data_IF_919550545758
#
_entry.id   IF_919550545758
#
_cell.length_a   1.000
_cell.length_b   1.000
_cell.length_c   1.000
_cell.angle_alpha   90.00
_cell.angle_beta   90.00
_cell.angle_gamma   90.00
#
_symmetry.space_group_name_H-M   'P 1'
#
loop_
_entity.id
_entity.type
_entity.pdbx_description
1 polymer ?
#
# COMPACT_ATOMS: atom_id res chain seq x y z
N UNK A 1 -0.19 -17.61 3.12
CA UNK A 1 -0.04 -16.09 2.93
C UNK A 1 -0.68 -15.18 3.55
N UNK A 2 -0.40 -16.04 4.62
CA UNK A 2 -1.33 -15.35 6.08
C UNK A 2 -0.60 -14.07 7.18
N UNK A 3 0.89 -14.42 6.61
CA UNK A 3 1.71 -12.78 7.92
C UNK A 3 1.39 -11.69 7.27
N UNK A 4 0.85 -11.19 5.76
CA UNK A 4 0.74 -9.93 5.24
C UNK A 4 -0.83 -9.66 5.73
N UNK A 5 -1.83 -9.99 6.56
CA UNK A 5 -3.30 -9.99 6.73
C UNK A 5 -2.68 -9.73 8.76
N UNK A 6 -1.73 -10.06 8.84
CA UNK A 6 -1.21 -10.23 10.52
C UNK A 6 -1.27 -9.00 11.38
N UNK A 7 -2.04 -8.33 12.56
CA UNK A 7 -1.85 -6.98 13.15
C UNK A 7 -1.78 -7.13 14.24
N UNK A 8 -1.31 -6.06 15.42
CA UNK A 8 -1.64 -6.02 16.50
C UNK A 8 -2.79 -5.41 17.31
N UNK A 9 -3.70 -6.00 17.93
CA UNK A 9 -4.70 -5.13 18.64
C UNK A 9 -4.97 -6.10 20.14
N UNK A 10 -4.81 -4.92 20.53
CA UNK A 10 -4.91 -4.80 22.12
C UNK A 10 -3.77 -6.15 22.55
N UNK A 11 -2.33 -5.59 22.23
CA UNK A 11 -1.24 -6.38 22.35
C UNK A 11 -0.75 -7.60 22.00
N UNK A 12 -1.60 -8.16 21.09
CA UNK A 12 -2.24 -9.76 20.99
C UNK A 12 -2.38 -9.70 19.19
N UNK A 13 -1.73 -10.46 18.64
CA UNK A 13 -1.79 -10.89 17.20
C UNK A 13 -3.16 -11.16 16.89
N UNK A 14 -3.75 -10.55 15.80
CA UNK A 14 -4.70 -10.57 14.90
C UNK A 14 -4.81 -10.59 13.69
N UNK A 15 -5.62 -11.72 12.49
CA UNK A 15 -5.23 -11.82 11.46
C UNK A 15 -7.18 -11.05 10.71
N UNK A 16 -6.60 -10.23 9.69
CA UNK A 16 -7.77 -9.59 9.28
C UNK A 16 -8.31 -10.75 8.49
N UNK A 17 -9.39 -10.97 7.83
CA UNK A 17 -9.84 -11.74 7.04
C UNK A 17 -9.97 -11.24 5.35
N UNK A 18 -10.28 -9.98 5.27
CA UNK A 18 -10.08 -9.13 4.20
C UNK A 18 -9.31 -8.24 4.86
N UNK A 19 -8.10 -7.63 3.78
CA UNK A 19 -7.20 -6.43 3.47
C UNK A 19 -7.57 -5.99 2.46
N UNK A 20 -7.67 -4.45 2.20
CA UNK A 20 -8.21 -3.15 1.61
C UNK A 20 -7.01 -2.60 1.04
N UNK A 21 -6.40 -2.03 0.49
CA UNK A 21 -5.18 -1.00 -0.14
C UNK A 21 -5.86 0.31 0.03
N UNK A 22 -4.78 0.92 1.12
CA UNK A 22 -5.19 2.87 1.38
C UNK A 22 -3.75 3.05 0.26
N UNK A 23 -4.18 3.44 -0.35
CA UNK A 23 -3.24 3.99 -1.78
C UNK A 23 -3.16 5.58 -1.52
N UNK A 24 -1.86 6.06 -1.61
CA UNK A 24 -1.61 7.68 -1.14
C UNK A 24 -1.75 8.34 -2.97
N UNK A 25 -2.84 9.43 -3.19
CA UNK A 25 -2.77 10.19 -4.27
C UNK A 25 -2.55 11.48 -4.00
N UNK A 26 -1.91 12.11 -4.96
CA UNK A 26 -1.59 13.34 -5.28
C UNK A 26 -2.79 14.06 -5.76
N UNK A 27 -2.92 15.40 -5.23
CA UNK A 27 -3.89 16.36 -5.75
C UNK A 27 -3.26 17.33 -6.59
N UNK A 28 -3.72 18.47 -6.89
CA UNK A 28 -3.65 19.60 -7.89
C UNK A 28 -3.05 20.87 -7.31
N UNK A 29 -2.88 20.40 -5.56
CA UNK A 29 -2.46 21.16 -4.84
C UNK A 29 -1.30 21.11 -4.46
N UNK A 30 -0.71 19.68 -4.62
CA UNK A 30 0.52 18.96 -4.25
C UNK A 30 0.43 18.96 -2.68
N UNK A 31 -0.65 18.51 -2.11
CA UNK A 31 -1.34 17.60 -0.90
C UNK A 31 -1.37 16.54 -1.18
N UNK A 32 -1.51 15.50 -0.49
CA UNK A 32 -1.62 13.99 -0.30
C UNK A 32 -3.11 13.99 -0.43
N UNK A 33 -3.89 12.79 -0.68
CA UNK A 33 -5.18 11.97 -0.13
C UNK A 33 -4.96 10.28 -0.53
N UNK A 34 -5.91 9.95 0.24
CA UNK A 34 -6.25 8.72 0.37
C UNK A 34 -7.37 8.07 -0.59
N UNK A 35 -7.16 7.28 -1.53
CA UNK A 35 -8.02 6.08 -1.79
C UNK A 35 -7.88 4.95 -1.28
N UNK A 36 -8.88 3.95 -0.73
CA UNK A 36 -9.43 2.89 -0.18
C UNK A 36 -10.36 2.03 -0.97
N UNK A 37 -9.02 1.10 -1.58
CA UNK A 37 -10.21 -0.23 -2.19
C UNK A 37 -10.16 -1.58 -2.08
N UNK A 38 -11.17 -1.91 -2.35
CA UNK A 38 -11.41 -3.89 -1.96
C UNK A 38 -9.68 -4.46 -3.08
N UNK A 39 -9.27 -5.85 -2.54
CA UNK A 39 -8.55 -6.31 -3.36
C UNK A 39 -9.13 -7.10 -3.92
N UNK A 40 -10.60 -7.12 -4.23
CA UNK A 40 -11.42 -8.72 -4.38
C UNK A 40 -12.07 -7.92 -5.81
N UNK A 41 -11.67 -7.42 -6.71
CA UNK A 41 -11.36 -6.93 -8.14
C UNK A 41 -10.67 -7.35 -9.49
N UNK A 42 -11.31 -7.13 -10.34
CA UNK A 42 -10.42 -6.71 -11.58
C UNK A 42 -9.75 -6.14 -11.57
N UNK A 43 -8.41 -6.21 -12.26
CA UNK A 43 -7.75 -4.51 -12.48
C UNK A 43 -8.48 -3.83 -13.33
N UNK A 44 -9.21 -3.91 -14.32
CA UNK A 44 -9.82 -3.08 -15.00
C UNK A 44 -10.84 -2.38 -13.75
N UNK A 45 -11.87 -3.09 -13.01
CA UNK A 45 -12.58 -2.54 -12.13
C UNK A 45 -11.99 -1.62 -11.21
N UNK A 46 -10.43 -2.02 -10.78
CA UNK A 46 -9.77 -1.54 -9.49
C UNK A 46 -9.47 -0.19 -10.28
N UNK A 47 -8.86 -0.36 -11.84
CA UNK A 47 -8.19 1.28 -12.28
C UNK A 47 -9.35 2.31 -12.50
N UNK A 48 -10.77 1.59 -12.88
CA UNK A 48 -12.07 2.40 -13.08
C UNK A 48 -12.68 2.88 -11.78
N UNK A 49 -12.08 2.11 -10.91
CA UNK A 49 -12.97 2.68 -9.64
C UNK A 49 -11.81 3.45 -8.68
N UNK A 50 -10.47 3.57 -9.15
CA UNK A 50 -9.52 4.44 -8.79
C UNK A 50 -9.21 5.71 -9.35
N UNK A 51 -9.43 6.08 -10.65
CA UNK A 51 -9.90 6.94 -11.19
C UNK A 51 -11.31 7.80 -10.44
N UNK A 52 -12.64 7.28 -10.11
CA UNK A 52 -13.67 7.85 -9.67
C UNK A 52 -13.02 8.29 -8.54
N UNK A 53 -12.85 7.00 -7.77
CA UNK A 53 -12.26 8.19 -6.06
C UNK A 53 -11.63 8.90 -5.79
N UNK A 54 -10.07 9.40 -7.18
CA UNK A 54 -9.58 10.00 -7.03
C UNK A 54 -10.45 11.62 -6.96
N UNK A 55 -11.54 11.39 -8.46
CA UNK A 55 -11.97 12.73 -8.55
C UNK A 55 -12.83 13.39 -7.32
N UNK A 56 -13.52 12.70 -6.65
CA UNK A 56 -13.91 12.73 -5.39
C UNK A 56 -12.97 13.47 -3.96
N UNK A 57 -12.04 12.24 -3.94
CA UNK A 57 -11.00 12.83 -2.95
C UNK A 57 -10.13 13.93 -3.06
N UNK A 58 -9.79 14.18 -4.38
CA UNK A 58 -9.17 15.57 -4.26
C UNK A 58 -9.64 16.94 -4.14
N UNK A 59 -11.24 16.92 -4.05
CA UNK A 59 -11.83 18.08 -3.85
C UNK A 59 -12.47 17.99 -2.40
N UNK A 60 -11.78 16.98 -1.50
CA UNK A 60 -11.75 16.95 -0.13
C UNK A 60 -10.54 17.33 0.59
N UNK A 61 -10.69 18.71 2.05
CA UNK A 61 -9.70 18.71 2.75
C UNK A 61 -8.75 17.77 2.63
N UNK A 62 -7.79 17.88 3.23
CA UNK A 62 -6.03 16.95 3.49
C UNK A 62 -6.84 16.35 4.51
N UNK A 63 -7.30 17.00 6.12
CA UNK A 63 -7.48 16.17 6.89
C UNK A 63 -9.38 16.12 7.21
N UNK A 64 -9.62 15.43 6.36
CA UNK A 64 -10.92 14.70 6.44
C UNK A 64 -11.67 14.29 7.07
N UNK A 65 -13.17 13.80 7.54
CA UNK A 65 -13.15 12.34 8.26
C UNK A 65 -12.70 11.77 7.52
N UNK A 66 -12.51 11.17 6.43
CA UNK A 66 -12.17 9.83 5.30
C UNK A 66 -10.94 9.36 5.93
N UNK A 67 -9.55 10.72 5.81
CA UNK A 67 -8.54 10.41 6.36
C UNK A 67 -8.24 9.84 7.71
N UNK A 68 -8.83 10.38 8.67
CA UNK A 68 -9.37 10.04 10.04
C UNK A 68 -9.59 8.92 10.37
N UNK A 69 -10.86 8.79 9.72
CA UNK A 69 -11.46 7.15 10.07
C UNK A 69 -10.56 6.04 9.12
N UNK A 70 -10.06 6.34 7.88
CA UNK A 70 -8.73 5.72 7.40
C UNK A 70 -7.42 4.69 8.40
N UNK A 71 -7.36 6.30 9.13
CA UNK A 71 -6.01 5.91 10.02
C UNK A 71 -6.17 4.85 10.78
N UNK A 72 -7.46 4.82 11.38
CA UNK A 72 -8.19 4.12 13.00
C UNK A 72 -8.24 2.57 12.20
N UNK A 73 -8.10 1.92 10.91
CA UNK A 73 -8.38 0.85 10.40
C UNK A 73 -7.25 -0.07 10.69
N UNK A 74 -7.09 -1.08 10.75
CA UNK A 74 -6.76 -2.58 10.70
C UNK A 74 -6.53 -3.23 9.53
N UNK A 75 -7.69 -3.20 8.93
CA UNK A 75 -7.84 -3.94 7.66
C UNK A 75 -7.25 -3.14 6.28
N UNK A 76 -6.28 -2.74 6.59
CA UNK A 76 -5.41 -2.14 5.47
C UNK A 76 -4.33 -2.24 5.16
N UNK A 77 -3.81 -2.01 4.28
CA UNK A 77 -2.39 -2.15 3.66
C UNK A 77 -1.90 -0.79 2.93
N UNK A 78 -0.92 -0.10 3.12
CA UNK A 78 -0.66 1.01 2.72
C UNK A 78 -0.11 1.33 2.15
N UNK A 79 0.05 1.96 1.23
CA UNK A 79 0.26 1.60 -0.10
C UNK A 79 0.84 3.22 -1.21
N UNK A 80 2.23 3.48 -1.43
CA UNK A 80 2.84 4.55 -1.83
C UNK A 80 3.14 4.55 -2.97
N UNK A 81 3.22 5.39 -4.13
CA UNK A 81 3.76 5.27 -5.67
C UNK A 81 4.23 6.80 -5.58
N UNK A 82 5.73 6.52 -5.67
CA UNK A 82 6.51 7.80 -5.93
C UNK A 82 7.36 8.06 -7.29
N UNK A 83 6.35 8.24 -8.42
CA UNK A 83 6.63 7.92 -9.58
C UNK A 83 8.03 8.98 -10.27
N UNK A 84 8.48 9.92 -9.37
CA UNK A 84 9.33 10.86 -9.77
C UNK A 84 10.77 10.52 -8.62
N UNK A 85 10.60 9.79 -8.12
CA UNK A 85 11.52 9.54 -7.13
C UNK A 85 12.06 8.16 -7.51
N UNK A 86 13.31 8.14 -7.64
CA UNK A 86 14.40 6.78 -8.55
C UNK A 86 15.21 6.65 -6.88
N UNK A 87 14.81 5.74 -6.14
CA UNK A 87 15.40 6.02 -4.62
C UNK A 87 16.49 4.33 -4.44
N UNK A 88 17.22 4.13 -3.31
CA UNK A 88 17.86 3.07 -3.22
C UNK A 88 18.13 2.58 -2.03
N UNK A 89 17.23 3.16 -1.12
CA UNK A 89 16.58 3.30 0.42
C UNK A 89 15.25 3.90 0.44
N UNK A 90 14.21 3.30 1.17
CA UNK A 90 13.34 4.34 1.93
C UNK A 90 13.20 3.30 3.29
N UNK A 91 12.25 4.15 4.31
CA UNK A 91 12.13 3.97 5.56
C UNK A 91 11.34 5.60 6.12
N UNK A 92 10.03 4.73 6.87
CA UNK A 92 9.28 5.12 7.42
C UNK A 92 9.82 5.92 9.30
N UNK A 93 9.12 7.26 8.95
CA UNK A 93 9.68 7.78 10.47
C UNK A 93 8.53 7.15 11.23
N UNK A 94 9.38 6.49 12.67
CA UNK A 94 8.13 5.35 12.94
C UNK A 94 8.19 6.12 14.32
N UNK A 95 6.94 6.23 15.23
CA UNK A 95 7.35 6.27 16.64
C UNK A 95 6.81 4.50 17.18
N UNK A 96 7.82 4.75 18.08
CA UNK A 96 8.73 2.87 18.84
C UNK A 96 7.63 2.96 19.50
N UNK A 97 6.38 1.38 19.28
CA UNK A 97 5.83 1.31 20.91
C UNK A 97 4.24 1.26 20.34
N UNK A 98 4.40 2.08 19.20
CA UNK A 98 2.82 2.04 18.61
C UNK A 98 2.23 1.56 17.36
N UNK A 99 3.29 0.69 16.77
CA UNK A 99 2.54 0.57 15.49
C UNK A 99 1.79 -0.89 15.49
N UNK A 100 0.54 -0.65 14.66
CA UNK A 100 -0.68 -1.85 14.90
C UNK A 100 0.06 -3.11 13.99
N UNK A 101 1.26 -2.85 13.26
CA UNK A 101 1.61 -4.24 12.50
C UNK A 101 1.28 -4.12 10.62
N UNK A 102 0.60 -3.05 10.75
CA UNK A 102 0.39 -2.24 9.21
C UNK A 102 1.05 -2.58 8.18
N UNK A 103 1.27 -3.61 7.23
CA UNK A 103 2.51 -3.31 5.85
C UNK A 103 2.42 -2.18 5.35
N UNK A 104 3.89 -1.32 4.94
CA UNK A 104 3.60 -0.06 4.10
C UNK A 104 4.47 -0.87 3.06
N UNK A 105 4.19 -0.39 1.92
CA UNK A 105 5.08 -0.68 0.56
C UNK A 105 4.85 0.57 -0.06
N UNK A 106 6.10 1.14 -0.58
CA UNK A 106 6.38 1.94 -1.49
C UNK A 106 7.39 1.80 -2.89
N UNK A 107 6.25 2.04 -3.87
CA UNK A 107 6.85 2.07 -5.46
C UNK A 107 7.60 3.26 -5.50
N UNK A 108 8.78 3.44 -6.18
CA UNK A 108 9.64 4.39 -6.77
C UNK A 108 9.33 4.36 -8.51
N UNK A 109 9.87 5.63 -8.55
CA UNK A 109 10.39 5.94 -10.02
C UNK A 109 10.30 4.53 -11.04
N UNK A 110 9.47 3.94 -12.37
CA UNK A 110 9.21 2.78 -12.96
C UNK A 110 10.71 3.32 -13.99
N UNK A 111 11.86 2.25 -14.14
CA UNK A 111 12.50 2.74 -15.67
C UNK A 111 12.37 1.66 -16.81
N UNK A 112 11.27 2.29 -17.76
CA UNK A 112 11.24 1.46 -18.63
C UNK A 112 12.60 0.78 -19.86
N UNK A 113 13.88 1.49 -19.09
CA UNK A 113 14.72 0.45 -20.01
C UNK A 113 15.31 -0.91 -19.90
N UNK A 114 15.41 -0.77 -17.93
CA UNK A 114 15.28 -1.86 -17.54
C UNK A 114 14.19 -2.81 -16.94
N UNK A 115 13.00 -2.49 -16.77
CA UNK A 115 11.78 -2.87 -16.49
C UNK A 115 12.09 -3.09 -14.65
N UNK A 116 12.63 -1.94 -14.22
CA UNK A 116 12.89 -2.21 -12.91
C UNK A 116 11.95 -0.90 -12.39
N UNK A 117 11.92 -0.91 -11.15
CA UNK A 117 10.99 -0.02 -10.27
C UNK A 117 11.78 -0.36 -8.41
N UNK A 118 12.11 0.81 -7.83
CA UNK A 118 12.44 0.66 -6.47
C UNK A 118 11.26 -0.03 -5.51
N UNK A 119 11.02 -0.81 -4.85
CA UNK A 119 10.27 -1.69 -3.77
C UNK A 119 10.73 -0.90 -2.11
N UNK A 120 10.40 -0.40 -1.50
CA UNK A 120 10.53 -0.55 -0.20
C UNK A 120 8.76 -1.15 0.23
N UNK A 121 9.71 -2.17 1.53
CA UNK A 121 8.72 -2.76 2.37
C UNK A 121 8.75 -2.84 3.60
N UNK A 122 7.40 -1.69 4.76
CA UNK A 122 7.65 -2.34 6.17
C UNK A 122 7.24 -2.78 6.80
N UNK A 123 7.43 -3.93 7.38
CA UNK A 123 6.47 -4.89 8.51
C UNK A 123 7.07 -4.91 9.81
N UNK A 124 5.47 -5.37 10.63
CA UNK A 124 6.63 -4.96 12.04
C UNK A 124 7.56 -6.63 12.42
N UNK A 125 8.44 -7.03 12.93
CA UNK A 125 9.10 -8.27 13.07
C UNK A 125 8.57 -9.15 14.24
N UNK A 126 7.72 -8.84 14.85
CA UNK A 126 7.02 -9.49 15.88
C UNK A 126 5.79 -10.49 15.10
N UNK A 127 5.54 -9.67 13.84
CA UNK A 127 4.54 -10.83 12.96
C UNK A 127 4.89 -11.28 11.74
N UNK A 128 6.26 -10.79 11.71
CA UNK A 128 7.09 -11.04 10.22
C UNK A 128 8.78 -11.17 10.36
N UNK A 129 9.04 -12.41 9.86
CA UNK A 129 10.32 -12.36 9.42
C UNK A 129 10.51 -12.21 7.97
N UNK A 130 11.86 -11.90 7.91
CA UNK A 130 12.64 -12.26 6.37
C UNK A 130 12.11 -13.16 5.33
N UNK A 131 12.09 -14.01 5.64
CA UNK A 131 11.47 -15.11 4.84
C UNK A 131 9.82 -14.92 4.94
N UNK A 132 9.25 -14.12 5.21
CA UNK A 132 7.76 -13.63 4.98
C UNK A 132 7.56 -12.89 4.11
N UNK A 133 8.31 -12.05 4.11
CA UNK A 133 9.00 -11.04 3.41
C UNK A 133 9.40 -11.41 1.69
N UNK A 134 10.85 -11.83 1.93
CA UNK A 134 11.18 -12.55 0.55
C UNK A 134 9.94 -13.50 -0.07
N UNK A 135 8.87 -14.29 0.45
CA UNK A 135 7.77 -14.84 -0.50
C UNK A 135 6.67 -14.02 -0.96
N UNK A 136 6.44 -12.89 -0.48
CA UNK A 136 5.94 -11.91 -1.02
C UNK A 136 6.49 -11.33 -2.17
N UNK A 137 7.65 -10.59 -2.23
CA UNK A 137 8.11 -10.08 -3.19
C UNK A 137 7.90 -11.36 -4.32
N UNK A 138 8.58 -12.53 -3.98
CA UNK A 138 8.58 -13.58 -5.13
C UNK A 138 7.50 -13.80 -5.51
N UNK A 139 6.15 -13.57 -5.38
CA UNK A 139 4.65 -13.91 -5.16
C UNK A 139 4.36 -12.23 -6.23
N UNK A 140 5.11 -11.18 -5.93
CA UNK A 140 4.36 -10.07 -6.60
C UNK A 140 5.03 -10.56 -7.77
N UNK A 141 6.43 -10.27 -8.22
CA UNK A 141 7.19 -10.59 -9.11
C UNK A 141 6.40 -11.53 -10.01
N UNK A 142 6.55 -12.74 -9.55
CA UNK A 142 5.10 -13.81 -10.32
C UNK A 142 3.99 -13.20 -10.78
N UNK A 143 2.89 -12.51 -10.27
CA UNK A 143 1.87 -12.28 -10.62
C UNK A 143 1.86 -10.53 -11.30
N UNK A 144 3.32 -10.36 -11.34
CA UNK A 144 3.21 -8.94 -12.30
C UNK A 144 3.78 -9.54 -13.67
N UNK A 145 4.91 -10.54 -13.84
CA UNK A 145 5.12 -11.32 -14.92
C UNK A 145 4.13 -12.28 -15.71
N UNK A 146 3.23 -12.81 -14.88
CA UNK A 146 1.61 -13.12 -15.24
C UNK A 146 0.59 -11.81 -16.02
N UNK A 147 0.69 -10.02 -15.68
CA UNK A 147 -0.12 -9.47 -16.37
C UNK A 147 0.15 -9.40 -18.16
N UNK A 148 -0.83 -9.46 -18.57
CA UNK A 148 -0.66 -9.25 -20.01
C UNK A 148 -1.54 -7.83 -20.42
N UNK A 149 -0.87 -6.79 -20.64
CA UNK A 149 -1.45 -5.69 -21.40
C UNK A 149 -2.23 -6.09 -22.25
N UNK A 150 -3.45 -6.06 -22.92
CA UNK A 150 -3.69 -6.09 -24.14
C UNK A 150 -3.51 -4.95 -24.54
N UNK A 151 -2.77 -4.42 -25.24
CA UNK A 151 -2.29 -3.41 -26.62
C UNK A 151 -3.56 -3.27 -27.56
#
# INVERSE_FOLDING_TARGET
MSSMRMRIKDNKPVICETVEQSIVTLADDETFRFVTLSTEMTLEDFDKMLKIQKSVVHNEALFSERVRTNEKRLDVSHVSILPWLNFSAFSHATNFGKSTGIPKCVFGRYNAETGLTPLSIDVHHALMDGLHVANFVDKLQKKLDEIRVND
#
